data_IF_811414413637
#
_entry.id   IF_811414413637
#
_cell.length_a   1.000
_cell.length_b   1.000
_cell.length_c   1.000
_cell.angle_alpha   90.00
_cell.angle_beta   90.00
_cell.angle_gamma   90.00
#
_symmetry.space_group_name_H-M   'P 1'
#
loop_
_entity.id
_entity.type
_entity.pdbx_description
1 polymer ?
#
# COMPACT_ATOMS: atom_id res chain seq x y z
N UNK A 1 -0.75 -23.69 -8.12
CA UNK A 1 -1.68 -23.12 -9.50
C UNK A 1 -2.52 -21.87 -8.77
N UNK A 2 -2.41 -21.06 -9.12
CA UNK A 2 -3.37 -19.08 -9.20
C UNK A 2 -4.51 -19.79 -10.11
N UNK A 3 -5.80 -19.59 -9.28
CA UNK A 3 -6.67 -19.28 -10.10
C UNK A 3 -7.38 -18.01 -10.49
N UNK A 4 -7.12 -16.95 -9.60
CA UNK A 4 -7.56 -15.40 -10.09
C UNK A 4 -6.28 -14.62 -10.44
N UNK A 5 -5.99 -13.09 -10.61
CA UNK A 5 -5.07 -12.15 -10.57
C UNK A 5 -5.57 -11.58 -8.53
N UNK A 6 -4.32 -11.47 -8.32
CA UNK A 6 -4.44 -11.31 -6.69
C UNK A 6 -4.58 -12.35 -5.77
N UNK A 7 -5.03 -13.88 -6.42
CA UNK A 7 -4.72 -14.84 -5.44
C UNK A 7 -4.03 -14.69 -4.55
N UNK A 8 -2.75 -15.14 -5.06
CA UNK A 8 -1.26 -14.89 -4.32
C UNK A 8 -1.71 -14.15 -2.94
N UNK A 9 -1.79 -12.88 -3.20
CA UNK A 9 -1.54 -11.89 -2.21
C UNK A 9 -2.59 -11.86 -1.39
N UNK A 10 -4.30 -12.48 -1.49
CA UNK A 10 -5.06 -12.63 -1.06
C UNK A 10 -4.71 -13.58 0.47
N UNK A 11 -3.98 -14.86 -0.53
CA UNK A 11 -3.45 -16.29 0.27
C UNK A 11 -2.39 -15.88 1.43
N UNK A 12 -1.31 -14.73 1.26
CA UNK A 12 -0.23 -13.76 1.98
C UNK A 12 -1.22 -13.56 3.24
N UNK A 13 -1.79 -12.87 2.70
CA UNK A 13 -3.06 -11.73 3.80
C UNK A 13 -3.97 -12.63 4.71
N UNK A 14 -4.05 -13.75 4.31
CA UNK A 14 -4.91 -14.68 5.32
C UNK A 14 -4.06 -15.21 6.21
N UNK A 15 -2.62 -15.50 5.42
CA UNK A 15 -1.98 -16.16 6.45
C UNK A 15 -1.13 -15.44 7.20
N UNK A 16 -0.71 -14.03 7.14
CA UNK A 16 -0.21 -13.08 8.14
C UNK A 16 -1.10 -13.34 9.27
N UNK A 17 -2.54 -13.05 8.72
CA UNK A 17 -3.17 -13.18 10.00
C UNK A 17 -3.61 -13.66 11.01
N UNK A 18 -3.21 -14.65 10.71
CA UNK A 18 -2.57 -15.62 11.98
C UNK A 18 -1.72 -15.85 12.51
N UNK A 19 -0.85 -14.80 12.85
CA UNK A 19 0.34 -14.69 13.56
C UNK A 19 0.49 -13.27 13.74
N UNK A 20 -0.15 -12.29 14.06
CA UNK A 20 -0.05 -10.76 14.07
C UNK A 20 1.19 -10.30 14.83
N UNK A 21 1.95 -9.60 14.96
CA UNK A 21 2.86 -8.49 15.82
C UNK A 21 3.77 -9.58 16.22
N UNK A 22 4.28 -10.61 15.71
CA UNK A 22 5.33 -11.04 15.54
C UNK A 22 6.84 -10.49 15.06
N UNK A 23 7.62 -10.79 16.21
CA UNK A 23 9.06 -9.86 15.89
C UNK A 23 9.69 -10.31 14.74
N UNK A 24 10.62 -9.86 14.11
CA UNK A 24 11.05 -10.14 12.99
C UNK A 24 12.04 -9.54 12.39
N UNK A 25 13.73 -9.85 11.58
CA UNK A 25 14.81 -9.11 11.65
C UNK A 25 14.54 -8.61 9.47
N UNK A 26 13.37 -8.87 9.17
CA UNK A 26 12.70 -8.33 7.64
C UNK A 26 12.67 -7.04 8.22
N UNK A 27 13.31 -6.44 7.19
CA UNK A 27 13.73 -5.05 6.36
C UNK A 27 13.07 -4.78 5.67
N UNK A 28 12.88 -3.10 5.10
CA UNK A 28 12.58 -2.66 3.56
C UNK A 28 13.14 -1.08 3.60
N UNK A 29 14.43 -1.31 3.65
CA UNK A 29 15.15 0.37 3.56
C UNK A 29 15.08 1.27 2.45
N UNK A 30 14.49 2.04 2.94
CA UNK A 30 14.51 3.43 1.65
C UNK A 30 15.81 4.12 2.05
N UNK A 31 16.60 3.91 0.67
CA UNK A 31 17.52 4.88 0.81
C UNK A 31 17.94 5.01 -0.43
N UNK A 32 18.85 6.36 -0.92
CA UNK A 32 18.61 6.90 -2.51
C UNK A 32 17.94 6.79 -3.45
N UNK A 33 16.61 7.79 -2.76
CA UNK A 33 15.64 7.49 -3.18
C UNK A 33 14.77 6.37 -4.09
N UNK A 34 15.22 4.95 -3.45
CA UNK A 34 15.03 3.91 -3.65
C UNK A 34 14.64 2.98 -2.47
N UNK A 35 13.68 1.78 -2.23
CA UNK A 35 13.43 1.02 -1.57
C UNK A 35 14.55 -0.33 -1.88
N UNK A 36 15.38 -0.61 -1.13
CA UNK A 36 15.98 -1.55 -1.19
C UNK A 36 15.60 -2.81 -1.42
N UNK A 37 15.00 -3.12 -2.15
CA UNK A 37 14.69 -4.87 -2.66
C UNK A 37 15.01 -5.91 -1.84
N UNK A 38 16.75 -5.86 -2.81
CA UNK A 38 17.49 -6.57 -2.76
C UNK A 38 17.92 -7.43 -1.04
N UNK A 39 17.87 -5.98 -0.30
CA UNK A 39 18.73 -6.46 1.03
C UNK A 39 17.19 -7.09 2.03
N UNK A 40 15.56 -6.16 1.39
CA UNK A 40 14.14 -7.33 1.68
C UNK A 40 14.21 -8.60 1.41
N UNK A 41 14.11 -9.14 0.08
CA UNK A 41 14.44 -10.52 -0.42
C UNK A 41 15.43 -11.09 0.32
N UNK A 42 16.89 -10.81 0.28
CA UNK A 42 17.95 -11.59 1.08
C UNK A 42 17.49 -11.74 2.61
N UNK A 43 17.05 -11.18 3.10
CA UNK A 43 16.59 -11.08 4.49
C UNK A 43 15.36 -11.95 4.73
N UNK A 44 14.40 -11.60 4.15
CA UNK A 44 12.90 -12.79 4.19
C UNK A 44 13.00 -14.14 3.52
N UNK A 45 14.26 -14.56 2.49
CA UNK A 45 14.11 -15.75 1.86
C UNK A 45 15.48 -16.59 3.02
N UNK A 46 16.28 -15.69 3.62
CA UNK A 46 17.13 -16.61 4.82
C UNK A 46 16.78 -17.10 6.19
N UNK A 47 15.76 -15.99 6.43
CA UNK A 47 15.03 -15.99 7.64
C UNK A 47 14.27 -17.27 7.73
N UNK A 48 14.54 -18.43 9.28
CA UNK A 48 14.31 -19.47 9.37
C UNK A 48 12.98 -18.90 9.83
N UNK A 49 11.84 -19.00 9.53
CA UNK A 49 10.39 -19.14 10.48
C UNK A 49 9.41 -19.25 9.58
N UNK A 50 8.15 -19.44 10.15
CA UNK A 50 6.86 -20.60 9.85
C UNK A 50 6.37 -19.34 8.67
N UNK A 51 5.57 -20.40 7.66
CA UNK A 51 5.47 -19.68 6.64
C UNK A 51 4.40 -18.12 7.02
N UNK A 52 3.57 -18.54 8.12
CA UNK A 52 2.69 -17.29 8.83
C UNK A 52 3.73 -15.82 9.02
N UNK A 53 4.75 -16.53 9.86
CA UNK A 53 5.38 -15.81 10.12
C UNK A 53 5.94 -14.53 9.01
N UNK A 54 6.64 -15.64 8.34
CA UNK A 54 6.95 -14.98 6.95
C UNK A 54 6.07 -14.02 6.37
N UNK A 55 5.04 -14.40 6.28
CA UNK A 55 3.83 -13.58 5.88
C UNK A 55 3.46 -12.48 6.39
N UNK A 56 3.49 -12.77 7.69
CA UNK A 56 3.44 -11.40 8.80
C UNK A 56 4.47 -10.12 8.68
N UNK A 57 5.94 -10.42 8.60
CA UNK A 57 6.92 -10.30 8.21
C UNK A 57 6.70 -9.19 6.58
N UNK A 58 6.41 -10.08 6.16
CA UNK A 58 6.24 -9.25 4.41
C UNK A 58 5.34 -7.92 4.66
N UNK A 59 4.15 -8.52 5.04
CA UNK A 59 3.16 -7.00 5.10
C UNK A 59 4.09 -6.09 5.92
N UNK A 60 4.14 -6.37 7.12
CA UNK A 60 4.94 -5.23 7.77
C UNK A 60 6.47 -4.44 7.72
N UNK A 61 6.88 -4.91 6.75
CA UNK A 61 8.09 -4.70 6.64
C UNK A 61 7.76 -3.69 5.43
N UNK A 62 7.13 -4.11 4.20
CA UNK A 62 6.90 -3.33 2.96
C UNK A 62 5.89 -2.13 3.85
N UNK A 63 4.83 -2.13 4.83
CA UNK A 63 4.53 -1.24 5.10
C UNK A 63 5.43 0.21 5.82
N UNK A 64 6.29 -0.56 6.50
CA UNK A 64 7.17 0.04 7.29
C UNK A 64 8.85 0.85 6.16
N UNK A 65 8.89 0.08 5.06
CA UNK A 65 9.69 0.71 3.82
C UNK A 65 8.71 1.99 3.10
N UNK A 66 7.76 1.71 2.75
CA UNK A 66 6.32 2.54 1.88
C UNK A 66 6.59 3.63 3.07
N UNK A 67 5.99 3.35 4.09
CA UNK A 67 5.87 5.17 5.13
C UNK A 67 7.06 5.72 5.19
N UNK A 68 8.54 4.96 5.63
CA UNK A 68 9.71 5.84 5.49
C UNK A 68 9.87 6.23 4.02
N UNK A 69 9.62 6.04 3.04
CA UNK A 69 9.49 7.01 1.78
C UNK A 69 8.54 7.92 1.70
N UNK A 70 7.16 7.53 2.73
CA UNK A 70 6.12 8.41 1.90
C UNK A 70 6.35 9.59 3.26
N UNK A 71 7.50 9.61 4.26
CA UNK A 71 7.64 10.31 5.22
C UNK A 71 8.71 11.24 4.70
N UNK A 72 9.81 10.84 4.32
CA UNK A 72 11.07 11.45 3.57
C UNK A 72 10.28 12.78 2.50
N UNK A 73 8.97 11.86 1.32
CA UNK A 73 8.95 12.73 0.74
C UNK A 73 7.79 14.42 1.46
N UNK A 74 7.13 13.65 2.26
CA UNK A 74 6.28 14.55 2.91
C UNK A 74 7.32 15.63 3.53
N UNK A 75 8.10 15.20 4.55
CA UNK A 75 9.15 16.30 5.40
C UNK A 75 9.97 17.16 4.55
N UNK A 76 10.65 16.76 3.21
CA UNK A 76 11.26 17.75 2.29
C UNK A 76 10.03 19.29 1.63
N UNK A 77 8.74 18.53 1.69
CA UNK A 77 7.56 19.17 1.18
C UNK A 77 6.95 20.09 2.23
N UNK A 78 6.47 20.12 3.49
CA UNK A 78 6.36 20.06 4.89
C UNK A 78 4.60 19.88 4.50
N UNK A 79 4.69 18.91 4.20
CA UNK A 79 2.96 17.71 3.52
C UNK A 79 2.54 17.13 5.20
N UNK A 80 1.33 17.14 5.30
CA UNK A 80 0.88 16.99 7.03
C UNK A 80 -0.24 15.64 6.25
N UNK A 81 -0.81 15.61 5.01
CA UNK A 81 -1.79 14.99 4.78
C UNK A 81 -1.36 13.96 3.08
N UNK A 82 -1.68 12.69 3.39
CA UNK A 82 -1.23 11.98 2.85
C UNK A 82 -2.38 11.05 1.85
N UNK A 83 -2.60 10.62 0.48
CA UNK A 83 -3.08 9.95 0.01
C UNK A 83 -3.37 8.54 -0.27
N UNK A 84 -3.65 7.96 -0.27
CA UNK A 84 -3.81 6.19 -0.25
C UNK A 84 -4.42 5.41 -1.39
N UNK A 85 -4.16 5.12 -2.16
CA UNK A 85 -4.73 4.75 -3.46
C UNK A 85 -4.02 3.55 -4.20
N UNK A 86 -4.92 2.94 -4.68
CA UNK A 86 -4.19 1.72 -5.45
C UNK A 86 -4.53 0.57 -5.13
N UNK A 87 -4.18 -0.92 -5.99
CA UNK A 87 -4.89 -2.00 -5.29
C UNK A 87 -4.34 -2.71 -4.63
N UNK A 88 -3.32 -2.39 -4.12
CA UNK A 88 -2.82 -2.94 -2.93
C UNK A 88 -3.37 -2.80 -1.79
N UNK A 89 -4.05 -1.52 -1.43
CA UNK A 89 -5.18 -1.65 -0.51
C UNK A 89 -6.28 -1.82 -0.13
N UNK A 90 -6.49 -2.90 -1.22
CA UNK A 90 -7.34 -4.08 -0.73
C UNK A 90 -7.27 -4.87 0.08
N UNK A 91 -5.70 -4.67 0.35
CA UNK A 91 -5.05 -5.67 1.50
C UNK A 91 -4.99 -4.91 2.72
N UNK A 92 -5.80 -5.43 3.51
CA UNK A 92 -6.61 -4.38 5.10
C UNK A 92 -5.35 -4.42 5.80
N UNK A 93 -4.86 -5.88 6.01
CA UNK A 93 -3.46 -5.85 6.62
C UNK A 93 -2.40 -4.79 6.99
N UNK A 94 -2.02 -4.57 5.42
CA UNK A 94 -1.30 -3.53 4.37
C UNK A 94 -2.08 -2.05 4.79
N UNK A 95 -3.11 -1.94 4.70
CA UNK A 95 -3.87 -0.49 5.00
C UNK A 95 -3.71 -0.26 6.85
N UNK A 96 -3.76 -1.22 6.97
CA UNK A 96 -3.59 -1.27 8.39
C UNK A 96 -2.33 -1.16 9.30
N UNK A 97 -1.36 -1.83 8.39
CA UNK A 97 -0.02 -1.27 9.06
C UNK A 97 0.59 0.06 8.04
N UNK A 98 0.02 0.37 7.67
CA UNK A 98 0.74 1.94 7.22
C UNK A 98 -0.06 2.58 7.92
N UNK A 99 -1.16 3.05 8.45
CA UNK A 99 -2.05 3.42 9.35
C UNK A 99 -0.98 3.58 10.61
N UNK A 100 -0.72 2.54 10.94
CA UNK A 100 0.08 2.46 12.23
C UNK A 100 1.45 3.30 11.88
N UNK A 101 2.32 3.25 10.86
CA UNK A 101 3.59 4.10 11.01
C UNK A 101 3.66 5.16 10.80
N UNK A 102 2.32 5.75 9.97
CA UNK A 102 2.12 7.15 9.54
C UNK A 102 1.22 7.79 10.31
N UNK A 103 1.06 7.49 11.69
CA UNK A 103 -0.47 7.66 12.59
C UNK A 103 0.01 9.15 13.20
N UNK A 104 0.81 9.46 12.70
CA UNK A 104 1.52 11.29 13.35
C UNK A 104 1.41 12.18 11.91
N UNK A 105 0.60 11.25 10.56
CA UNK A 105 0.19 12.33 9.29
C UNK A 105 -1.43 11.47 9.19
N UNK A 106 -2.13 12.97 8.44
CA UNK A 106 -3.28 12.29 7.85
C UNK A 106 -3.73 11.61 6.94
N UNK A 107 -4.00 10.70 7.17
CA UNK A 107 -4.27 9.56 6.23
C UNK A 107 -5.56 9.17 5.74
N UNK A 108 -5.90 9.82 4.15
CA UNK A 108 -6.95 9.87 3.31
C UNK A 108 -7.44 8.44 2.79
N UNK A 109 -8.14 7.48 3.29
CA UNK A 109 -8.47 6.53 1.89
C UNK A 109 -9.61 6.30 1.00
N UNK A 110 -9.74 5.90 -0.06
CA UNK A 110 -10.90 6.01 -0.75
C UNK A 110 -12.25 5.44 0.08
N UNK A 111 -13.41 6.12 -0.08
CA UNK A 111 -14.39 5.66 0.78
C UNK A 111 -15.59 5.51 -0.04
N UNK A 112 -15.95 6.30 -0.97
CA UNK A 112 -16.91 5.76 -1.67
C UNK A 112 -16.97 4.92 -3.12
N UNK A 113 -15.20 5.21 -3.96
CA UNK A 113 -14.97 4.20 -4.77
C UNK A 113 -13.75 3.38 -4.53
N UNK A 114 -13.72 1.92 -4.83
CA UNK A 114 -12.87 1.58 -5.46
C UNK A 114 -11.40 2.14 -5.02
N UNK A 115 -10.35 1.20 -4.39
CA UNK A 115 -9.09 2.36 -4.29
C UNK A 115 -8.31 2.03 -5.34
N UNK A 116 -8.33 0.76 -6.18
CA UNK A 116 -7.99 0.58 -7.78
C UNK A 116 -8.64 0.73 -8.71
N UNK A 117 -8.14 -0.20 -9.82
CA UNK A 117 -8.46 0.18 -10.83
C UNK A 117 -10.33 0.30 -11.32
N UNK A 118 -11.18 -0.39 -10.23
CA UNK A 118 -12.90 0.18 -10.24
C UNK A 118 -12.68 1.78 -11.14
N UNK A 119 -12.41 2.10 -9.88
CA UNK A 119 -12.53 3.78 -10.32
C UNK A 119 -12.39 4.22 -11.23
N UNK A 120 -11.24 3.83 -12.41
CA UNK A 120 -10.70 4.46 -13.24
C UNK A 120 -11.99 4.91 -14.19
N UNK A 121 -12.94 4.51 -14.56
CA UNK A 121 -14.58 4.79 -15.41
C UNK A 121 -14.98 5.89 -15.23
N UNK A 122 -15.42 5.72 -13.38
CA UNK A 122 -15.97 7.13 -13.27
C UNK A 122 -15.25 7.86 -12.98
N UNK A 123 -13.78 8.18 -12.89
CA UNK A 123 -12.97 9.01 -12.63
C UNK A 123 -12.90 10.04 -14.36
N UNK A 124 -12.85 8.92 -15.45
CA UNK A 124 -12.79 9.60 -16.88
C UNK A 124 -14.29 10.23 -17.28
N UNK A 125 -15.41 9.66 -16.22
CA UNK A 125 -16.44 10.34 -17.02
C UNK A 125 -17.06 11.27 -16.29
N UNK A 126 -16.21 11.69 -15.05
CA UNK A 126 -16.31 13.04 -14.38
C UNK A 126 -15.57 14.00 -15.03
N UNK A 127 -14.29 13.71 -15.28
CA UNK A 127 -13.60 14.80 -16.24
C UNK A 127 -14.02 15.01 -17.34
N UNK A 128 -14.66 14.12 -18.19
CA UNK A 128 -15.44 13.95 -19.54
C UNK A 128 -16.75 15.39 -19.31
N UNK A 129 -17.16 15.13 -18.31
CA UNK A 129 -18.45 16.03 -17.68
C UNK A 129 -18.10 17.43 -17.82
N UNK A 130 -17.13 17.65 -17.14
CA UNK A 130 -16.07 18.92 -16.25
C UNK A 130 -16.07 19.52 -17.79
N UNK A 131 -15.22 18.90 -18.58
CA UNK A 131 -15.26 19.24 -19.91
C UNK A 131 -15.77 19.99 -20.74
N UNK A 132 -16.66 18.49 -20.90
CA UNK A 132 -18.02 19.28 -21.24
C UNK A 132 -18.77 20.69 -20.71
N UNK A 133 -19.51 20.59 -19.52
CA UNK A 133 -19.63 22.16 -18.86
C UNK A 133 -18.34 23.05 -19.34
N UNK A 134 -17.02 23.13 -18.90
CA UNK A 134 -16.31 24.32 -19.45
C UNK A 134 -16.04 24.76 -20.67
N UNK A 135 -16.52 23.89 -21.60
CA UNK A 135 -16.73 24.30 -23.67
C UNK A 135 -18.54 24.81 -23.59
N UNK A 136 -18.94 25.00 -22.80
CA UNK A 136 -20.38 25.82 -22.92
C UNK A 136 -21.43 25.06 -23.55
N UNK A 137 -21.08 23.64 -24.01
CA UNK A 137 -21.92 22.86 -24.69
C UNK A 137 -22.84 22.46 -23.91
N UNK A 138 -24.25 22.97 -23.59
CA UNK A 138 -25.37 22.63 -22.87
C UNK A 138 -25.75 21.02 -24.06
N UNK A 139 -26.76 19.94 -22.97
CA UNK A 139 -27.16 19.12 -23.96
C UNK A 139 -28.47 19.28 -24.53
#
# INVERSE_FOLDING_TARGET
>A
SLSYEGEAACRLEALAASCPGVSHPVTLPWRDDALDLATFWRQWLSWQATPAQKAWAFHDALACGLAAMARDCATVRGIDTMVCSGGGLHNRLLAARLTFYLADFTLLFAQQLPAGDGAIAYGQAVIAAARWQAQGIQP
#
